data_IF_824252559300
#
_entry.id   IF_824252559300
#
_cell.length_a   1.000
_cell.length_b   1.000
_cell.length_c   1.000
_cell.angle_alpha   90.00
_cell.angle_beta   90.00
_cell.angle_gamma   90.00
#
_symmetry.space_group_name_H-M   'P 1'
#
loop_
_entity.id
_entity.type
_entity.pdbx_description
1 polymer ?
#
# COMPACT_ATOMS: atom_id res chain seq x y z
N UNK A 1 14.68 -2.82 5.06
CA UNK A 1 13.49 -3.32 5.92
C UNK A 1 12.50 -3.28 4.51
N UNK A 2 11.68 -4.84 4.63
CA UNK A 2 10.13 -4.71 3.78
C UNK A 2 9.09 -5.20 4.76
N UNK A 3 7.96 -4.55 4.46
CA UNK A 3 7.04 -5.01 5.07
C UNK A 3 5.64 -5.29 3.84
N UNK A 4 4.91 -6.12 3.88
CA UNK A 4 3.53 -6.68 2.94
C UNK A 4 2.34 -7.06 4.19
N UNK A 5 1.47 -6.34 3.72
CA UNK A 5 -0.10 -6.16 4.13
C UNK A 5 -0.60 -7.73 3.81
N UNK A 6 -1.31 -8.10 4.74
CA UNK A 6 -2.58 -8.94 4.09
C UNK A 6 -3.14 -8.26 2.84
N UNK A 7 -4.18 -9.12 2.53
CA UNK A 7 -4.78 -8.67 1.09
C UNK A 7 -6.14 -7.87 1.53
N UNK A 8 -6.32 -6.98 0.43
CA UNK A 8 -7.20 -6.46 0.50
C UNK A 8 -8.41 -6.77 -0.47
N UNK A 9 -9.14 -6.98 -0.59
CA UNK A 9 -10.54 -6.84 -1.38
C UNK A 9 -11.30 -7.90 -1.74
N UNK A 10 -11.69 -9.31 -0.81
CA UNK A 10 -12.91 -10.24 -0.78
C UNK A 10 -14.11 -10.35 -0.77
N UNK A 11 -14.61 -8.78 -0.77
CA UNK A 11 -16.55 -8.78 -1.39
C UNK A 11 -16.66 -8.61 -2.25
N UNK A 12 -16.07 -9.24 -3.07
CA UNK A 12 -16.77 -9.86 -4.55
C UNK A 12 -16.85 -8.52 -5.10
N UNK A 13 -16.56 -7.07 -4.76
CA UNK A 13 -16.47 -5.87 -5.55
C UNK A 13 -14.85 -5.30 -5.86
N UNK A 14 -15.18 -4.20 -6.54
CA UNK A 14 -13.82 -3.88 -7.08
C UNK A 14 -13.64 -2.79 -6.10
N UNK A 15 -12.50 -2.36 -5.56
CA UNK A 15 -11.75 -1.20 -4.60
C UNK A 15 -11.22 -0.45 -5.29
N UNK A 16 -11.09 0.64 -4.65
CA UNK A 16 -10.42 1.95 -5.09
C UNK A 16 -9.37 2.14 -4.44
N UNK A 17 -8.24 1.94 -4.61
CA UNK A 17 -6.95 2.43 -3.90
C UNK A 17 -6.45 4.03 -3.85
N UNK A 18 -6.72 4.48 -2.97
CA UNK A 18 -6.03 6.22 -3.02
C UNK A 18 -4.96 5.89 -2.13
N UNK A 19 -4.19 4.91 -1.77
CA UNK A 19 -2.64 4.82 -1.22
C UNK A 19 -3.09 4.62 0.28
N UNK A 20 -1.94 4.52 0.93
CA UNK A 20 -1.82 4.02 2.46
C UNK A 20 -1.17 5.28 3.11
N UNK A 21 -1.12 5.09 4.53
CA UNK A 21 0.29 5.48 5.21
C UNK A 21 0.80 4.16 6.54
N UNK A 22 2.20 4.28 5.85
CA UNK A 22 3.19 3.54 6.67
C UNK A 22 2.73 3.88 8.08
N UNK A 23 2.43 2.81 9.29
CA UNK A 23 2.74 3.12 10.92
C UNK A 23 4.30 2.38 11.19
N UNK A 24 5.35 3.88 11.31
CA UNK A 24 6.82 3.46 11.01
C UNK A 24 6.80 5.18 11.63
N UNK A 25 8.30 4.56 12.58
CA UNK A 25 8.97 5.92 12.64
C UNK A 25 9.64 6.28 11.89
N UNK A 26 10.12 5.64 10.48
CA UNK A 26 10.95 5.59 9.59
C UNK A 26 11.11 7.19 8.85
N UNK A 27 12.21 7.98 9.14
CA UNK A 27 12.47 9.22 8.28
C UNK A 27 12.09 9.06 6.66
N UNK A 28 12.62 7.65 6.29
CA UNK A 28 12.61 7.74 4.85
C UNK A 28 12.31 6.39 4.52
N UNK A 29 11.06 6.13 3.56
CA UNK A 29 10.16 4.69 3.42
C UNK A 29 9.79 5.16 2.11
N UNK A 30 9.63 4.11 1.24
CA UNK A 30 8.68 3.79 -0.02
C UNK A 30 7.51 2.88 0.04
N UNK A 31 6.33 3.82 -0.52
CA UNK A 31 5.56 2.78 -0.62
C UNK A 31 4.81 2.38 -1.92
N UNK A 32 4.35 0.85 -2.03
CA UNK A 32 3.60 0.63 -3.47
C UNK A 32 2.82 -0.70 -3.43
N UNK A 33 1.78 -0.72 -4.23
CA UNK A 33 1.01 -1.87 -3.81
C UNK A 33 1.00 -2.76 -4.97
N UNK A 34 0.54 -4.28 -4.44
CA UNK A 34 0.32 -5.15 -6.23
C UNK A 34 -1.16 -4.72 -5.83
N UNK A 35 -1.37 -5.42 -7.29
CA UNK A 35 -2.74 -5.56 -7.75
C UNK A 35 -2.83 -6.45 -8.37
N UNK A 36 -4.43 -7.50 -8.81
CA UNK A 36 -4.89 -8.34 -9.68
C UNK A 36 -6.76 -8.32 -9.59
N UNK A 37 -6.33 -9.08 -10.48
CA UNK A 37 -8.16 -9.15 -10.67
C UNK A 37 -9.14 -10.72 -10.24
N UNK A 38 -7.95 -11.70 -10.45
CA UNK A 38 -8.77 -13.15 -9.13
C UNK A 38 -7.56 -12.93 -8.08
N UNK A 39 -7.78 -14.25 -7.75
CA UNK A 39 -7.10 -14.57 -6.76
C UNK A 39 -5.84 -15.93 -6.98
N UNK A 40 -6.46 -15.91 -8.74
CA UNK A 40 -5.05 -17.02 -8.76
C UNK A 40 -4.38 -16.22 -9.87
N UNK A 41 -4.44 -14.96 -10.12
CA UNK A 41 -3.89 -14.24 -11.08
C UNK A 41 -2.53 -13.78 -10.49
N UNK A 42 -1.16 -13.70 -11.07
CA UNK A 42 0.06 -13.39 -10.11
C UNK A 42 -0.21 -11.36 -10.28
N UNK A 43 0.48 -11.42 -9.39
CA UNK A 43 0.25 -9.97 -9.16
C UNK A 43 0.91 -8.96 -9.60
N UNK A 44 0.85 -7.93 -10.18
CA UNK A 44 1.29 -6.80 -10.65
C UNK A 44 1.81 -6.18 -9.92
N UNK A 45 2.98 -5.14 -9.44
CA UNK A 45 3.30 -4.22 -8.64
C UNK A 45 3.31 -3.10 -9.23
N UNK A 46 2.84 -1.94 -8.27
CA UNK A 46 2.87 -0.42 -9.07
C UNK A 46 4.36 0.08 -8.88
N UNK A 47 4.75 1.01 -9.45
CA UNK A 47 5.67 1.62 -8.87
C UNK A 47 6.07 1.82 -7.46
N UNK A 48 7.46 2.00 -7.08
CA UNK A 48 7.54 2.81 -5.48
C UNK A 48 7.44 4.10 -5.59
N UNK A 49 6.72 4.49 -4.67
CA UNK A 49 6.63 6.22 -4.35
C UNK A 49 6.99 6.43 -2.68
N UNK A 50 7.94 7.43 -2.54
CA UNK A 50 8.22 8.26 -1.64
C UNK A 50 7.33 9.04 -0.54
N UNK A 51 7.55 8.03 0.84
CA UNK A 51 6.83 9.16 1.62
C UNK A 51 6.47 10.63 1.39
N UNK A 52 4.93 11.17 1.03
CA UNK A 52 4.86 12.81 1.13
C UNK A 52 5.32 13.09 2.59
N UNK A 53 6.17 14.26 2.56
CA UNK A 53 6.39 14.67 3.86
C UNK A 53 5.75 16.01 4.43
N UNK A 54 4.37 15.89 4.04
CA UNK A 54 3.16 16.91 4.68
C UNK A 54 2.31 15.99 5.23
N UNK A 55 1.74 14.94 4.26
CA UNK A 55 1.16 13.81 4.97
C UNK A 55 1.38 12.55 5.08
N UNK A 56 2.79 12.02 5.52
CA UNK A 56 2.86 10.89 5.70
C UNK A 56 2.66 9.58 5.05
N UNK A 57 1.52 9.90 3.71
CA UNK A 57 1.63 9.03 2.73
C UNK A 57 2.14 8.57 2.17
N UNK A 58 1.71 7.29 1.24
CA UNK A 58 2.37 7.28 -0.23
C UNK A 58 1.29 7.23 -1.16
N UNK A 59 1.04 8.02 -2.23
CA UNK A 59 -0.43 8.28 -2.55
C UNK A 59 -0.15 7.70 -4.21
N UNK A 60 -1.16 6.87 -4.06
CA UNK A 60 -1.33 5.79 -5.58
C UNK A 60 -3.38 5.49 -5.44
N UNK A 61 -3.15 5.52 -6.86
CA UNK A 61 -4.53 5.46 -7.45
C UNK A 61 -4.56 4.02 -8.64
N UNK A 62 -5.63 3.34 -7.60
CA UNK A 62 -5.73 2.19 -8.53
C UNK A 62 -7.12 1.71 -8.40
N UNK A 63 -7.46 1.18 -9.59
CA UNK A 63 -8.87 0.42 -9.21
C UNK A 63 -8.41 -0.93 -9.72
N UNK A 64 -8.86 -2.46 -8.87
CA UNK A 64 -8.71 -3.72 -8.40
C UNK A 64 -9.43 -4.03 -7.57
N UNK A 65 -9.56 -5.82 -7.94
CA UNK A 65 -10.45 -6.33 -7.09
C UNK A 65 -9.22 -7.00 -5.69
N UNK A 66 -7.93 -7.52 -5.88
CA UNK A 66 -6.94 -7.30 -4.90
C UNK A 66 -6.07 -6.47 -4.71
N UNK A 67 -5.83 -6.30 -3.45
CA UNK A 67 -4.35 -5.19 -3.76
C UNK A 67 -3.99 -5.78 -2.54
N UNK A 68 -2.32 -5.97 -2.21
CA UNK A 68 -1.63 -5.82 -0.61
C UNK A 68 -0.65 -4.56 -0.77
N UNK A 69 -0.45 -3.97 -0.13
CA UNK A 69 0.36 -2.85 0.78
C UNK A 69 1.79 -2.78 1.04
N UNK A 70 2.82 -2.70 -0.01
CA UNK A 70 3.88 -3.03 0.32
C UNK A 70 4.75 -1.72 1.00
N UNK A 71 5.54 -1.76 1.99
CA UNK A 71 6.72 -0.75 2.62
C UNK A 71 7.85 -1.41 2.40
N UNK A 72 9.17 -0.21 2.15
CA UNK A 72 10.58 -0.76 1.69
C UNK A 72 10.98 1.09 2.63
N UNK A 73 11.54 0.42 3.79
CA UNK A 73 12.61 0.99 4.51
C UNK A 73 14.04 0.54 4.19
N UNK A 74 14.72 1.80 3.13
CA UNK A 74 15.93 2.01 3.13
C UNK A 74 16.98 1.36 4.14
N UNK A 75 18.37 0.61 3.68
CA UNK A 75 19.27 0.39 4.21
C UNK A 75 19.76 1.37 5.12
N UNK A 76 20.27 1.39 6.07
CA UNK A 76 21.27 2.72 6.88
C UNK A 76 20.03 3.56 7.13
N UNK A 77 18.90 3.71 7.00
CA UNK A 77 17.85 4.43 7.61
C UNK A 77 17.74 3.86 9.53
N UNK A 78 17.59 5.26 10.12
CA UNK A 78 17.32 4.74 11.56
C UNK A 78 15.82 5.09 11.75
N UNK A 79 15.23 3.46 12.30
CA UNK A 79 14.18 3.65 12.43
C UNK A 79 14.09 2.62 13.60
N UNK A 80 12.76 2.64 15.04
CA UNK A 80 12.51 1.88 15.92
C UNK A 80 11.48 0.40 15.86
N UNK A 81 10.22 1.32 14.98
CA UNK A 81 9.14 0.05 14.50
C UNK A 81 8.89 0.26 13.30
N UNK A 82 8.06 -0.70 12.88
CA UNK A 82 6.87 -0.84 11.81
C UNK A 82 5.96 -1.59 12.08
N UNK A 83 4.69 -1.30 12.29
CA UNK A 83 3.82 -1.90 12.87
C UNK A 83 2.59 -1.91 11.84
N UNK A 84 2.76 -1.53 10.34
CA UNK A 84 1.75 -2.24 9.22
C UNK A 84 1.22 -0.60 8.47
N UNK A 85 -0.16 -0.80 8.07
CA UNK A 85 -0.16 0.45 7.26
C UNK A 85 -1.50 0.94 8.00
N UNK A 86 -2.47 1.91 7.30
CA UNK A 86 -3.62 2.64 7.24
C UNK A 86 -4.03 2.27 5.69
N UNK A 87 -4.94 1.58 5.54
CA UNK A 87 -5.00 1.57 4.21
C UNK A 87 -6.37 2.57 3.69
N UNK A 88 -6.02 3.58 2.66
CA UNK A 88 -7.23 4.28 2.20
C UNK A 88 -7.96 3.88 1.33
N UNK A 89 -8.69 2.56 0.98
CA UNK A 89 -9.21 1.61 0.11
C UNK A 89 -10.69 1.86 0.52
N UNK A 90 -11.52 2.64 -0.68
CA UNK A 90 -13.10 2.39 -1.16
C UNK A 90 -13.64 1.16 -1.69
N UNK A 91 -14.92 0.87 -1.53
CA UNK A 91 -15.69 0.62 -3.13
C UNK A 91 -15.61 1.13 -3.58
N UNK A 92 -15.59 0.66 -5.25
CA UNK A 92 -15.03 1.36 -5.88
C UNK A 92 -16.63 1.68 -6.89
N UNK A 93 -17.05 2.99 -7.47
CA UNK A 93 -18.09 3.18 -7.69
C UNK A 93 -19.42 3.89 -6.93
N UNK A 94 -18.55 3.79 -5.80
CA UNK A 94 -19.80 4.80 -4.01
C UNK A 94 -18.84 5.66 -4.05
N UNK A 95 -19.47 7.20 -4.32
CA UNK A 95 -19.03 8.11 -4.10
C UNK A 95 -18.86 8.99 -2.64
#
# INVERSE_FOLDING_TARGET
ATLETAEQGTDGRRIYVNGFRPVTDATTFYGSASYRETQQDAPTSTAEIVRNSRTGRCDMRRSTRYSRFKVRIPASTAWTFAAGVEPDVRPEGFT
#
